data_IF_420841416352
#
_entry.id   IF_420841416352
#
_cell.length_a   1.000
_cell.length_b   1.000
_cell.length_c   1.000
_cell.angle_alpha   90.00
_cell.angle_beta   90.00
_cell.angle_gamma   90.00
#
_symmetry.space_group_name_H-M   'P 1'
#
loop_
_entity.id
_entity.type
_entity.pdbx_description
1 polymer ?
#
# COMPACT_ATOMS: atom_id res chain seq x y z
N UNK A 1 -7.87 10.51 25.14
CA UNK A 1 -6.55 10.16 24.37
C UNK A 1 -7.17 11.03 23.19
N UNK A 2 -6.62 12.08 22.68
CA UNK A 2 -6.88 12.79 21.66
C UNK A 2 -7.19 12.34 20.18
N UNK A 3 -8.05 12.78 19.50
CA UNK A 3 -8.36 12.15 18.34
C UNK A 3 -7.77 12.76 16.66
N UNK A 4 -6.34 13.39 17.38
CA UNK A 4 -5.38 14.31 16.57
C UNK A 4 -4.07 13.32 16.19
N UNK A 5 -3.46 12.62 17.06
CA UNK A 5 -2.19 12.09 16.90
C UNK A 5 -1.99 11.18 15.83
N UNK A 6 -3.06 10.43 15.04
CA UNK A 6 -2.79 9.18 14.01
C UNK A 6 -2.25 10.38 12.70
N UNK A 7 -3.05 11.54 12.69
CA UNK A 7 -2.84 12.02 11.14
C UNK A 7 -1.49 12.72 10.44
N UNK A 8 -1.15 12.99 12.09
CA UNK A 8 1.05 13.66 12.18
C UNK A 8 1.22 12.33 11.63
N UNK A 9 1.20 10.72 12.42
CA UNK A 9 1.84 9.87 12.13
C UNK A 9 1.56 8.98 10.55
N UNK A 10 0.67 9.58 9.88
CA UNK A 10 0.23 9.48 8.23
C UNK A 10 1.52 10.27 7.28
N UNK A 11 1.41 11.61 8.47
CA UNK A 11 2.66 12.98 7.51
C UNK A 11 3.86 11.97 7.58
N UNK A 12 4.36 11.47 8.87
CA UNK A 12 5.89 11.43 8.97
C UNK A 12 6.54 10.20 8.07
N UNK A 13 5.65 9.38 7.24
CA UNK A 13 6.38 8.46 6.73
C UNK A 13 6.33 8.43 5.39
N UNK A 14 6.14 9.58 4.77
CA UNK A 14 6.35 10.72 3.36
C UNK A 14 8.03 11.06 3.17
N UNK A 15 8.93 11.17 4.08
CA UNK A 15 10.59 11.41 3.77
C UNK A 15 11.50 10.17 4.17
N UNK A 16 11.63 9.69 2.73
CA UNK A 16 13.42 9.05 3.40
C UNK A 16 13.44 8.93 1.76
N UNK A 17 14.80 9.82 0.92
CA UNK A 17 15.05 9.74 0.38
C UNK A 17 16.04 8.95 0.25
N UNK A 18 17.07 8.33 -0.69
CA UNK A 18 16.82 7.69 -1.99
C UNK A 18 18.10 6.83 -2.38
N UNK A 19 16.78 5.86 -3.26
CA UNK A 19 17.77 5.22 -4.32
C UNK A 19 16.71 5.29 -5.56
N UNK A 20 17.55 5.34 -6.70
CA UNK A 20 16.62 5.73 -8.04
C UNK A 20 15.16 6.37 -7.62
N UNK A 21 14.49 7.68 -7.32
CA UNK A 21 13.44 7.86 -7.93
C UNK A 21 11.88 7.21 -8.66
N UNK A 22 12.72 7.41 -9.48
CA UNK A 22 11.63 6.51 -11.18
C UNK A 22 11.02 4.75 -10.43
N UNK A 23 12.63 4.54 -9.75
CA UNK A 23 12.37 3.04 -9.28
C UNK A 23 10.76 3.15 -7.74
N UNK A 24 11.01 3.87 -7.10
CA UNK A 24 9.82 3.81 -5.92
C UNK A 24 8.50 4.40 -6.51
N UNK A 25 8.94 5.79 -7.24
CA UNK A 25 7.46 6.42 -8.16
C UNK A 25 7.07 5.42 -8.83
N UNK A 26 7.63 4.29 -9.53
CA UNK A 26 6.97 3.04 -10.31
C UNK A 26 6.32 2.12 -9.23
N UNK A 27 6.96 1.27 -8.07
CA UNK A 27 5.99 0.62 -6.63
C UNK A 27 4.81 1.91 -6.28
N UNK A 28 5.43 2.69 -6.33
CA UNK A 28 4.12 3.65 -5.21
C UNK A 28 2.45 3.36 -6.59
N UNK A 29 3.11 3.88 -7.49
CA UNK A 29 1.97 3.89 -8.80
C UNK A 29 1.47 2.60 -8.95
N UNK A 30 2.14 1.38 -8.90
CA UNK A 30 1.59 0.05 -8.87
C UNK A 30 0.57 0.04 -7.89
N UNK A 31 1.03 0.08 -6.33
CA UNK A 31 0.23 0.07 -5.21
C UNK A 31 -1.00 0.94 -5.34
N UNK A 32 -0.94 2.19 -5.74
CA UNK A 32 -2.25 3.19 -6.19
C UNK A 32 -2.94 2.49 -7.69
N UNK A 33 -2.84 2.17 -8.49
CA UNK A 33 -3.34 1.71 -9.68
C UNK A 33 -3.96 -0.05 -8.83
N UNK A 34 -3.49 -0.83 -8.41
CA UNK A 34 -4.28 -2.11 -8.03
C UNK A 34 -5.31 -1.83 -7.07
N UNK A 35 -5.06 -0.88 -6.08
CA UNK A 35 -6.11 -0.63 -5.24
C UNK A 35 -7.09 0.05 -5.78
N UNK A 36 -7.12 0.84 -7.38
CA UNK A 36 -8.06 1.78 -7.75
C UNK A 36 -8.47 0.51 -8.70
N UNK A 37 -8.54 0.02 -9.13
CA UNK A 37 -8.89 -1.20 -10.56
C UNK A 37 -8.52 -2.77 -10.13
N UNK A 38 -7.58 -2.72 -9.79
CA UNK A 38 -7.23 -4.70 -9.64
C UNK A 38 -5.88 -4.65 -10.41
N UNK A 39 -5.32 -6.19 -10.28
CA UNK A 39 -4.01 -6.29 -10.93
C UNK A 39 -3.95 -6.20 -12.44
N UNK A 40 -5.24 -7.13 -13.00
CA UNK A 40 -5.30 -7.60 -13.70
C UNK A 40 -5.83 -6.84 -15.10
N UNK A 41 -6.67 -5.64 -14.58
CA UNK A 41 -6.83 -3.68 -15.48
C UNK A 41 -5.95 -3.70 -15.49
N UNK A 42 -4.85 -3.43 -14.40
CA UNK A 42 -3.47 -3.04 -14.54
C UNK A 42 -2.50 -3.03 -16.12
N UNK A 43 -2.52 -1.82 -16.60
CA UNK A 43 -1.59 -1.91 -17.82
C UNK A 43 -0.37 -1.15 -17.47
N UNK A 44 0.72 -1.21 -18.00
CA UNK A 44 2.21 -0.72 -18.02
C UNK A 44 2.28 1.01 -18.04
N UNK A 45 1.06 1.56 -19.14
CA UNK A 45 0.83 2.83 -19.57
C UNK A 45 0.70 3.16 -17.69
N UNK A 46 -0.79 2.27 -17.57
CA UNK A 46 -1.41 3.14 -16.01
C UNK A 46 -0.34 3.45 -15.29
N UNK A 47 0.63 2.65 -15.09
CA UNK A 47 1.44 2.63 -13.68
C UNK A 47 2.60 3.88 -14.29
N UNK A 48 2.87 4.07 -15.68
CA UNK A 48 3.69 4.61 -16.25
C UNK A 48 2.95 6.32 -16.26
N UNK A 49 1.75 6.10 -16.41
CA UNK A 49 1.38 7.74 -15.91
C UNK A 49 1.40 8.30 -14.65
N UNK A 50 0.61 7.05 -13.61
CA UNK A 50 0.53 7.46 -12.53
C UNK A 50 1.69 8.09 -12.06
N UNK A 51 2.71 7.07 -11.88
CA UNK A 51 4.05 7.60 -11.67
C UNK A 51 5.26 9.01 -12.21
N UNK A 52 4.21 9.40 -13.61
CA UNK A 52 5.17 10.53 -14.11
C UNK A 52 6.56 10.60 -14.50
N UNK A 53 6.25 8.70 -15.62
CA UNK A 53 7.59 8.13 -15.88
C UNK A 53 7.76 7.81 -17.19
N UNK A 54 8.08 7.79 -18.59
CA UNK A 54 8.06 7.54 -19.58
C UNK A 54 8.09 5.78 -19.52
N UNK A 55 7.78 5.04 -20.37
CA UNK A 55 7.90 2.96 -20.89
C UNK A 55 9.25 2.87 -20.97
N UNK A 56 10.19 4.02 -21.29
CA UNK A 56 11.82 3.62 -21.75
C UNK A 56 12.35 3.45 -19.97
N UNK A 57 11.80 4.53 -18.70
CA UNK A 57 12.13 4.73 -17.51
C UNK A 57 11.19 3.19 -16.89
N UNK A 58 10.17 2.62 -17.24
CA UNK A 58 9.87 1.48 -17.02
C UNK A 58 10.75 0.36 -16.94
N UNK A 59 11.14 0.18 -18.22
CA UNK A 59 11.71 -1.18 -18.94
C UNK A 59 12.99 -1.17 -18.33
N UNK A 60 13.78 -0.32 -18.22
CA UNK A 60 14.78 -0.02 -17.68
C UNK A 60 15.16 -0.26 -16.32
N UNK A 61 14.02 -0.85 -15.46
CA UNK A 61 13.90 -0.66 -13.93
C UNK A 61 13.26 -2.19 -14.11
N UNK A 62 12.39 -2.46 -15.09
CA UNK A 62 11.33 -3.71 -14.77
C UNK A 62 10.77 -4.53 -15.82
N UNK A 63 11.54 -5.68 -16.28
CA UNK A 63 11.22 -6.60 -17.82
C UNK A 63 9.71 -6.81 -18.13
N UNK A 64 8.76 -6.56 -16.70
CA UNK A 64 7.22 -6.74 -16.99
C UNK A 64 6.44 -6.03 -15.73
N UNK A 65 5.52 -6.21 -15.89
CA UNK A 65 4.39 -5.66 -15.14
C UNK A 65 4.16 -6.91 -13.85
N UNK A 66 4.68 -8.20 -14.04
CA UNK A 66 4.58 -9.07 -13.10
C UNK A 66 5.75 -8.56 -11.82
N UNK A 67 7.01 -8.17 -12.54
CA UNK A 67 8.63 -8.10 -11.84
C UNK A 67 7.94 -6.63 -11.11
N UNK A 68 7.39 -5.99 -11.56
CA UNK A 68 7.20 -4.78 -10.72
C UNK A 68 6.07 -5.00 -9.95
N UNK A 69 5.05 -6.03 -10.42
CA UNK A 69 3.63 -6.14 -8.98
C UNK A 69 4.27 -6.69 -7.84
N UNK A 70 5.54 -7.81 -8.25
CA UNK A 70 5.64 -8.64 -6.99
C UNK A 70 7.18 -7.78 -6.34
N UNK A 71 7.62 -6.83 -6.73
CA UNK A 71 8.00 -5.86 -6.13
C UNK A 71 7.14 -4.88 -5.29
N UNK A 72 6.23 -5.10 -5.34
CA UNK A 72 5.26 -3.89 -5.19
C UNK A 72 4.78 -4.52 -4.16
N UNK A 73 4.34 -5.64 -3.87
CA UNK A 73 4.25 -6.60 -2.70
C UNK A 73 4.96 -6.52 -1.61
N UNK A 74 6.43 -6.69 -2.26
CA UNK A 74 7.24 -6.93 -1.08
C UNK A 74 7.20 -5.54 -0.46
N UNK A 75 7.33 -3.91 -1.38
CA UNK A 75 7.09 -3.06 -0.32
C UNK A 75 5.96 -2.84 0.44
N UNK A 76 4.95 -3.19 0.37
CA UNK A 76 4.05 -3.28 0.35
C UNK A 76 3.88 -3.80 1.96
N UNK A 77 4.50 -5.06 2.37
CA UNK A 77 4.51 -6.39 3.34
C UNK A 77 5.55 -5.46 3.97
N UNK A 78 6.83 -4.64 3.55
CA UNK A 78 7.66 -4.18 4.50
C UNK A 78 6.73 -2.67 5.12
N UNK A 79 6.30 -1.89 4.62
CA UNK A 79 5.71 -0.98 4.90
C UNK A 79 4.43 -1.25 5.48
N UNK A 80 3.46 -2.01 5.88
CA UNK A 80 2.17 -2.55 6.14
C UNK A 80 2.86 -2.80 7.55
N UNK A 81 3.59 -3.87 7.62
CA UNK A 81 4.34 -4.94 8.90
C UNK A 81 4.85 -3.61 9.75
N UNK A 82 5.36 -2.73 9.43
CA UNK A 82 6.24 -1.61 10.09
C UNK A 82 5.04 -0.92 10.99
N UNK A 83 4.02 -0.24 9.90
CA UNK A 83 2.75 0.63 10.36
C UNK A 83 1.93 -0.04 11.54
N UNK A 84 1.39 -1.29 11.29
CA UNK A 84 1.16 -2.17 12.54
C UNK A 84 1.72 -2.27 13.65
N UNK A 85 3.17 -2.68 13.27
CA UNK A 85 3.59 -3.35 14.54
C UNK A 85 3.86 -1.98 15.29
N UNK A 86 3.99 -0.85 15.14
CA UNK A 86 4.27 0.35 15.65
C UNK A 86 2.68 1.34 16.40
N UNK A 87 1.78 0.65 15.56
CA UNK A 87 0.33 1.08 16.06
C UNK A 87 -0.19 0.87 17.67
N UNK A 88 -0.74 2.16 18.27
CA UNK A 88 -0.82 2.49 19.79
C UNK A 88 -1.55 2.11 20.51
N UNK A 89 -2.25 0.64 19.60
CA UNK A 89 -3.16 -0.62 20.39
C UNK A 89 -2.58 -1.61 20.91
N UNK A 90 -1.33 -1.68 20.61
CA UNK A 90 -0.35 -2.49 21.11
C UNK A 90 -0.59 -1.98 23.31
N UNK A 91 -0.40 -0.66 23.08
CA UNK A 91 -0.50 -0.02 24.50
C UNK A 91 -0.85 -0.18 25.40
N UNK A 92 -2.45 -1.11 25.38
CA UNK A 92 -3.34 -1.41 26.01
C UNK A 92 -3.26 -3.00 27.31
N UNK A 93 -3.51 -2.49 28.43
CA UNK A 93 -3.02 -3.74 29.28
C UNK A 93 -3.99 -4.97 28.72
N UNK A 94 -5.14 -4.27 28.99
CA UNK A 94 -6.29 -5.39 29.15
C UNK A 94 -6.59 -5.58 27.60
N UNK A 95 -7.15 -7.26 27.25
CA UNK A 95 -7.00 -7.46 26.11
C UNK A 95 -8.47 -7.28 24.87
N UNK A 96 -9.67 -6.91 25.98
CA UNK A 96 -10.34 -6.37 25.48
C UNK A 96 -10.61 -4.93 25.38
N UNK A 97 -9.71 -4.09 25.49
CA UNK A 97 -9.45 -2.66 25.38
C UNK A 97 -8.27 -2.69 24.34
N UNK A 98 -7.36 -3.62 24.14
CA UNK A 98 -6.46 -4.24 22.56
C UNK A 98 -6.96 -4.03 21.47
N UNK A 99 -8.21 -5.03 21.73
CA UNK A 99 -8.65 -4.84 20.59
C UNK A 99 -9.96 -4.15 20.20
N UNK A 100 -10.45 -3.18 20.97
CA UNK A 100 -11.49 -2.45 20.78
C UNK A 100 -10.70 -0.96 19.76
N UNK A 101 -9.63 -0.94 20.55
CA UNK A 101 -8.31 -0.07 20.18
C UNK A 101 -7.85 -0.30 18.99
N UNK A 102 -7.63 -1.44 18.35
CA UNK A 102 -7.50 -1.70 17.07
C UNK A 102 -8.71 -1.40 16.24
N UNK A 103 -9.84 -1.87 16.22
CA UNK A 103 -11.27 -1.79 15.80
C UNK A 103 -10.94 -0.14 15.29
N UNK A 104 -10.68 0.72 16.43
CA UNK A 104 -11.04 2.28 16.30
C UNK A 104 -9.52 2.69 15.48
N UNK A 105 -8.50 1.90 15.28
CA UNK A 105 -7.49 2.40 14.83
C UNK A 105 -7.60 1.98 13.40
N UNK A 106 -8.63 0.98 12.96
CA UNK A 106 -8.71 0.67 11.65
C UNK A 106 -9.65 1.13 10.80
N UNK A 107 -10.71 2.08 11.66
CA UNK A 107 -11.92 2.87 11.54
C UNK A 107 -10.93 4.12 11.17
N UNK A 108 -10.10 4.64 11.98
CA UNK A 108 -9.24 5.58 11.54
C UNK A 108 -8.34 5.83 10.07
N UNK A 109 -8.26 4.86 9.78
CA UNK A 109 -7.76 4.31 8.44
C UNK A 109 -8.77 4.86 7.19
N UNK A 110 -9.72 4.37 7.54
CA UNK A 110 -11.01 4.47 6.54
C UNK A 110 -11.31 5.90 6.07
N UNK A 111 -10.40 7.02 5.63
CA UNK A 111 -10.43 8.09 5.07
C UNK A 111 -10.00 8.42 3.81
N UNK A 112 -10.78 9.34 3.27
CA UNK A 112 -10.24 9.72 1.78
C UNK A 112 -11.71 8.84 0.63
N UNK A 113 -11.11 8.34 -0.62
CA UNK A 113 -11.54 7.95 -1.84
C UNK A 113 -11.51 6.19 -0.84
N UNK A 114 -12.32 5.34 -1.87
CA UNK A 114 -12.14 3.53 -1.79
C UNK A 114 -10.33 3.47 -2.24
N UNK A 115 -9.90 4.01 -2.88
CA UNK A 115 -8.77 3.40 -3.38
C UNK A 115 -7.23 3.47 -2.35
N UNK A 116 -7.57 5.03 -1.41
CA UNK A 116 -6.89 5.46 -0.21
C UNK A 116 -6.74 4.24 0.79
N UNK A 117 -7.45 3.25 1.40
CA UNK A 117 -7.85 2.87 1.94
C UNK A 117 -8.03 1.21 2.00
N UNK A 118 -8.45 0.82 0.77
CA UNK A 118 -8.44 -0.35 -0.18
C UNK A 118 -7.14 -0.74 -0.04
N UNK A 119 -7.25 -2.35 0.76
CA UNK A 119 -6.09 -3.22 1.01
C UNK A 119 -5.51 -3.83 -0.49
N UNK A 120 -4.33 -3.74 -0.31
CA UNK A 120 -3.31 -3.90 -1.66
C UNK A 120 -3.71 -5.25 -2.08
N UNK A 121 -3.21 -6.08 -0.63
CA UNK A 121 -3.20 -7.58 -0.39
C UNK A 121 -3.98 -7.92 -0.57
N UNK A 122 -5.04 -7.30 0.34
CA UNK A 122 -6.60 -8.06 0.16
C UNK A 122 -7.49 -8.37 -1.85
N UNK A 123 -6.76 -7.07 -2.44
CA UNK A 123 -7.32 -6.74 -3.96
C UNK A 123 -6.37 -8.17 -4.75
N UNK A 124 -5.38 -8.01 -4.36
CA UNK A 124 -4.31 -9.58 -5.36
C UNK A 124 -5.13 -11.00 -4.83
N UNK A 125 -5.39 -10.84 -3.80
CA UNK A 125 -5.79 -12.43 -2.70
C UNK A 125 -6.86 -12.17 -3.49
N UNK A 126 -8.05 -12.14 -3.80
CA UNK A 126 -9.18 -11.97 -4.57
C UNK A 126 -9.07 -12.46 -5.59
N UNK A 127 -8.42 -11.50 -6.21
CA UNK A 127 -7.81 -11.67 -7.78
C UNK A 127 -7.20 -13.16 -8.11
N UNK A 128 -6.58 -13.54 -7.68
CA UNK A 128 -5.83 -14.52 -7.40
C UNK A 128 -6.62 -15.72 -7.30
N UNK A 129 -7.42 -15.81 -6.03
CA UNK A 129 -8.44 -16.84 -5.92
C UNK A 129 -9.22 -17.14 -7.22
N UNK A 130 -9.80 -15.82 -7.64
CA UNK A 130 -10.99 -15.71 -8.83
C UNK A 130 -10.04 -16.70 -10.01
N UNK A 131 -8.90 -16.74 -10.28
CA UNK A 131 -8.03 -17.04 -11.14
C UNK A 131 -7.69 -18.06 -10.86
N UNK A 132 -7.31 -19.19 -9.99
CA UNK A 132 -6.22 -20.01 -9.43
C UNK A 132 -7.21 -20.33 -8.07
N UNK A 133 -8.21 -20.97 -7.45
CA UNK A 133 -8.35 -21.41 -6.31
C UNK A 133 -8.51 -22.43 -6.04
N UNK A 134 -7.46 -23.14 -6.24
CA UNK A 134 -6.95 -24.57 -5.60
C UNK A 134 -5.75 -24.26 -4.92
#
# INVERSE_FOLDING_TARGET
MQHTDWLVYKQSMTLGQAPHESKTKLLEAMLKVVRTKGYSAARVEDVCAEAGVTKGSFFHHFKSKEELALAAVALWDAQTLEFFAAAPYHRAADPLDRLIAYIEFRKALLTGDLPDFTCFAGTIVQEAYRTHPE
#
